data_IF_874608692730
#
_entry.id   IF_874608692730
#
_cell.length_a   1.000
_cell.length_b   1.000
_cell.length_c   1.000
_cell.angle_alpha   90.00
_cell.angle_beta   90.00
_cell.angle_gamma   90.00
#
_symmetry.space_group_name_H-M   'P 1'
#
loop_
_entity.id
_entity.type
_entity.pdbx_description
1 polymer ?
#
# COMPACT_ATOMS: atom_id res chain seq x y z
N UNK A 1 -4.47 4.57 8.00
CA UNK A 1 -4.95 3.86 6.63
C UNK A 1 -4.19 3.85 5.44
N UNK A 2 -3.63 5.62 5.42
CA UNK A 2 -3.26 5.89 4.05
C UNK A 2 -1.37 6.10 4.66
N UNK A 3 -1.45 6.68 5.85
CA UNK A 3 0.50 7.28 6.45
C UNK A 3 1.26 5.95 6.43
N UNK A 4 0.73 4.83 6.82
CA UNK A 4 1.59 3.81 6.74
C UNK A 4 2.09 3.60 4.89
N UNK A 5 1.42 3.29 4.57
CA UNK A 5 1.84 3.45 2.77
C UNK A 5 2.62 4.39 2.49
N UNK A 6 2.40 6.03 2.86
CA UNK A 6 3.24 7.17 2.79
C UNK A 6 4.83 6.61 3.47
N UNK A 7 4.65 6.05 4.37
CA UNK A 7 5.94 5.51 5.34
C UNK A 7 6.67 4.48 4.24
N UNK A 8 5.91 3.52 3.99
CA UNK A 8 6.67 2.09 3.20
C UNK A 8 7.15 3.33 1.90
N UNK A 9 6.37 3.67 1.21
CA UNK A 9 6.76 4.66 -0.21
C UNK A 9 8.32 4.96 0.28
N UNK A 10 8.05 5.88 1.23
CA UNK A 10 8.98 6.92 1.60
C UNK A 10 10.14 6.01 2.08
N UNK A 11 10.09 4.77 2.33
CA UNK A 11 11.19 3.79 2.80
C UNK A 11 11.83 3.27 1.12
N UNK A 12 11.15 2.90 0.43
CA UNK A 12 11.52 2.36 -0.55
C UNK A 12 12.04 3.48 -1.62
N UNK A 13 11.79 4.57 -1.53
CA UNK A 13 12.65 6.00 -2.39
C UNK A 13 14.13 5.92 -1.73
N UNK A 14 14.10 5.98 -0.12
CA UNK A 14 15.55 6.39 0.11
C UNK A 14 16.22 5.22 0.02
N UNK A 15 15.66 3.76 0.02
CA UNK A 15 16.17 2.82 -0.27
C UNK A 15 17.21 2.77 -1.60
N UNK A 16 16.30 2.85 -2.80
CA UNK A 16 16.47 3.60 -4.22
C UNK A 16 17.44 4.60 -4.50
N UNK A 17 17.40 5.43 -3.44
CA UNK A 17 18.34 6.70 -3.66
C UNK A 17 19.92 5.82 -2.98
N UNK A 18 19.46 5.43 -1.87
CA UNK A 18 21.05 5.27 -0.79
C UNK A 18 21.67 3.39 -1.46
N UNK A 19 21.05 2.94 -1.81
CA UNK A 19 21.50 1.69 -2.43
C UNK A 19 20.76 1.06 -3.53
N UNK A 20 21.02 1.85 -5.11
CA UNK A 20 20.57 1.05 -6.01
C UNK A 20 20.46 -0.11 -6.24
N UNK A 21 21.28 -1.17 -5.84
CA UNK A 21 21.91 -2.33 -6.18
C UNK A 21 20.58 -3.17 -5.35
N UNK A 22 19.72 -2.39 -4.86
CA UNK A 22 18.48 -3.03 -4.02
C UNK A 22 17.60 -2.39 -4.90
N UNK A 23 17.15 -2.47 -5.72
CA UNK A 23 16.09 -2.37 -6.36
C UNK A 23 14.72 -2.50 -6.72
N UNK A 24 15.02 -4.00 -6.58
CA UNK A 24 14.04 -5.13 -6.59
C UNK A 24 13.48 -5.02 -5.10
N UNK A 25 14.09 -5.07 -4.33
CA UNK A 25 13.28 -4.63 -2.59
C UNK A 25 12.79 -3.42 -2.83
N UNK A 26 13.36 -2.16 -3.37
CA UNK A 26 11.99 -0.93 -3.05
C UNK A 26 11.25 -1.71 -4.04
N UNK A 27 11.15 -1.63 -5.49
CA UNK A 27 10.36 -2.06 -6.31
C UNK A 27 9.10 -2.98 -5.47
N UNK A 28 9.18 -4.07 -4.88
CA UNK A 28 8.50 -5.00 -3.77
C UNK A 28 8.05 -3.79 -2.73
N UNK A 29 8.43 -3.28 -2.26
CA UNK A 29 7.89 -2.56 -1.17
C UNK A 29 6.59 -1.71 -1.72
N UNK A 30 7.21 -0.94 -3.08
CA UNK A 30 6.16 0.02 -3.53
C UNK A 30 4.55 -1.03 -4.17
N UNK A 31 5.17 -2.23 -4.45
CA UNK A 31 4.31 -3.44 -4.58
C UNK A 31 3.57 -3.75 -3.81
N UNK A 32 3.83 -4.09 -2.72
CA UNK A 32 3.10 -4.42 -1.42
C UNK A 32 2.24 -3.50 -0.72
N UNK A 33 2.42 -2.30 -0.77
CA UNK A 33 1.87 -0.97 -0.42
C UNK A 33 1.14 -0.59 -1.04
N UNK A 34 1.06 -0.82 -2.75
CA UNK A 34 -0.17 -0.50 -3.85
C UNK A 34 -1.41 -2.16 -3.67
N UNK A 35 -0.63 -2.97 -3.47
CA UNK A 35 -1.69 -4.37 -2.75
C UNK A 35 -2.39 -3.91 -1.51
N UNK A 36 -2.01 -3.37 -0.71
CA UNK A 36 -2.31 -3.48 0.73
C UNK A 36 -3.65 -1.75 0.69
N UNK A 37 -3.34 -0.86 -0.17
CA UNK A 37 -4.46 0.08 -0.65
C UNK A 37 -5.56 -0.55 -1.53
N UNK A 38 -5.15 -1.23 -2.39
CA UNK A 38 -6.28 -2.38 -3.25
C UNK A 38 -7.60 -2.81 -2.10
N UNK A 39 -6.66 -3.89 -1.28
CA UNK A 39 -7.31 -4.59 -0.81
C UNK A 39 -7.93 -3.75 0.60
N UNK A 40 -7.60 -2.49 1.15
CA UNK A 40 -8.15 -1.73 2.01
C UNK A 40 -9.22 -0.98 2.09
N UNK A 41 -9.02 -0.88 0.54
CA UNK A 41 -10.07 0.14 -0.03
C UNK A 41 -11.20 -0.68 -0.56
N UNK A 42 -10.87 -1.55 -1.25
CA UNK A 42 -12.24 -2.95 -1.54
C UNK A 42 -12.94 -3.06 0.03
N UNK A 43 -11.99 -3.69 0.72
CA UNK A 43 -12.38 -4.19 2.39
C UNK A 43 -13.54 -2.94 2.60
N UNK A 44 -12.90 -1.73 2.55
CA UNK A 44 -13.52 -0.85 3.06
C UNK A 44 -14.87 -0.01 2.87
N UNK A 45 -14.99 -0.27 1.35
CA UNK A 45 -16.67 0.11 0.46
C UNK A 45 -17.13 -1.04 0.44
N UNK A 46 -16.69 -2.47 0.63
CA UNK A 46 -17.21 -3.69 0.78
C UNK A 46 -18.31 -3.21 1.87
N UNK A 47 -17.86 -2.87 3.34
CA UNK A 47 -18.48 -2.93 4.25
C UNK A 47 -19.56 -1.40 4.12
N UNK A 48 -19.04 -0.50 3.90
CA UNK A 48 -19.80 0.39 3.23
C UNK A 48 -21.02 -0.65 2.57
N UNK A 49 -20.73 -1.11 1.50
CA UNK A 49 -22.01 -2.15 0.33
C UNK A 49 -23.10 -2.70 1.16
N UNK A 50 -22.29 -3.06 2.59
CA UNK A 50 -22.99 -4.12 3.20
C UNK A 50 -23.91 -3.50 3.83
N UNK A 51 -22.82 -2.59 4.95
CA UNK A 51 -24.04 -1.40 5.66
C UNK A 51 -25.19 -1.14 5.00
N UNK A 52 -24.87 -0.48 3.50
CA UNK A 52 -25.84 0.09 3.02
C UNK A 52 -27.24 -0.80 2.12
N UNK A 53 -26.87 -1.85 2.08
CA UNK A 53 -27.68 -3.51 1.98
C UNK A 53 -28.48 -3.73 3.06
N UNK A 54 -28.49 -3.05 4.48
CA UNK A 54 -28.81 -3.83 5.32
C UNK A 54 -28.32 -5.64 5.86
N UNK A 55 -27.60 -5.58 5.30
CA UNK A 55 -26.83 -7.35 5.93
C UNK A 55 -25.64 -7.17 6.75
#
# INVERSE_FOLDING_TARGET
>A
MEFLELILVLIALILIIKKPEKENLAFALVMISWAMMVFLYVGHKSSGLLSAMNL
#
